data_IF_870078887124
#
_entry.id   IF_870078887124
#
_cell.length_a   1.000
_cell.length_b   1.000
_cell.length_c   1.000
_cell.angle_alpha   90.00
_cell.angle_beta   90.00
_cell.angle_gamma   90.00
#
_symmetry.space_group_name_H-M   'P 1'
#
loop_
_entity.id
_entity.type
_entity.pdbx_description
1 polymer ?
#
# COMPACT_ATOMS: atom_id res chain seq x y z
N UNK A 1 -25.29 30.83 4.98
CA UNK A 1 -24.84 29.63 5.59
C UNK A 1 -23.45 30.08 5.71
N UNK A 2 -22.72 30.55 6.22
CA UNK A 2 -21.17 31.40 5.60
C UNK A 2 -20.51 31.58 6.92
N UNK A 3 -19.25 31.34 6.60
CA UNK A 3 -17.94 31.21 7.36
C UNK A 3 -17.52 30.26 8.90
N UNK A 4 -18.66 30.24 9.44
CA UNK A 4 -18.48 29.68 10.74
C UNK A 4 -18.34 27.84 10.43
N UNK A 5 -19.36 27.50 9.62
CA UNK A 5 -18.69 25.65 8.83
C UNK A 5 -17.05 25.75 9.03
N UNK A 6 -16.48 26.12 8.22
CA UNK A 6 -14.99 26.05 7.50
C UNK A 6 -13.91 26.38 8.04
N UNK A 7 -14.27 26.08 9.69
CA UNK A 7 -13.63 26.84 11.12
C UNK A 7 -14.07 26.20 12.46
N UNK A 8 -14.50 24.84 12.07
CA UNK A 8 -14.96 24.41 12.97
C UNK A 8 -14.38 23.33 13.67
N UNK A 9 -13.77 22.90 15.40
CA UNK A 9 -13.43 21.78 15.45
C UNK A 9 -14.28 21.34 16.62
N UNK A 10 -14.75 19.85 16.46
CA UNK A 10 -15.80 18.94 17.17
C UNK A 10 -15.81 17.99 17.57
N UNK A 11 -15.88 16.99 18.83
CA UNK A 11 -15.65 16.17 19.22
C UNK A 11 -16.87 15.17 19.39
N UNK A 12 -17.18 14.20 18.45
CA UNK A 12 -17.96 13.22 18.82
C UNK A 12 -18.29 12.13 19.29
N UNK A 13 -18.94 11.27 19.48
CA UNK A 13 -18.75 9.90 21.08
C UNK A 13 -17.94 9.34 20.01
N UNK A 14 -17.34 8.12 20.36
CA UNK A 14 -16.73 8.32 21.99
C UNK A 14 -15.31 8.47 21.82
N UNK A 15 -15.07 10.68 21.76
CA UNK A 15 -14.13 11.27 21.58
C UNK A 15 -13.31 11.08 20.10
N UNK A 16 -14.08 10.79 18.91
CA UNK A 16 -13.44 11.17 18.25
C UNK A 16 -13.69 12.85 17.62
N UNK A 17 -12.19 13.60 17.69
CA UNK A 17 -12.38 14.81 16.88
C UNK A 17 -12.44 15.13 15.87
N UNK A 18 -13.56 15.90 14.89
CA UNK A 18 -13.58 16.57 13.63
C UNK A 18 -12.97 17.66 13.48
N UNK A 19 -11.77 18.24 12.27
CA UNK A 19 -11.60 19.19 12.01
C UNK A 19 -11.76 19.92 10.74
N UNK A 20 -12.01 20.69 9.65
CA UNK A 20 -11.48 20.87 8.22
C UNK A 20 -10.73 21.51 8.01
N UNK A 21 -9.81 21.16 7.03
CA UNK A 21 -8.77 21.70 6.27
C UNK A 21 -9.10 23.18 5.96
N UNK A 22 -8.24 24.47 4.83
CA UNK A 22 -8.65 25.46 4.36
C UNK A 22 -9.69 25.72 3.07
N UNK A 23 -9.62 24.21 2.79
CA UNK A 23 -10.93 24.17 1.50
C UNK A 23 -11.99 23.33 1.52
N UNK A 24 -12.10 23.32 3.45
CA UNK A 24 -13.68 22.34 3.97
C UNK A 24 -13.63 20.84 4.06
N UNK A 25 -12.39 20.29 3.35
CA UNK A 25 -12.26 19.13 3.44
C UNK A 25 -11.58 18.45 5.36
N UNK A 26 -12.49 17.35 5.24
CA UNK A 26 -11.73 16.98 6.54
C UNK A 26 -10.79 16.39 6.42
N UNK A 27 -10.14 15.65 7.57
CA UNK A 27 -8.69 14.64 7.55
C UNK A 27 -9.17 13.80 7.17
N UNK A 28 -7.89 13.08 5.88
CA UNK A 28 -8.39 12.04 5.12
C UNK A 28 -7.96 10.74 6.39
N UNK A 29 -9.18 9.99 6.33
CA UNK A 29 -9.28 8.27 7.65
C UNK A 29 -9.98 7.69 6.31
N UNK A 30 -9.41 6.62 6.39
CA UNK A 30 -10.26 5.16 5.42
C UNK A 30 -9.74 3.87 6.12
N UNK A 31 -10.97 3.24 6.27
CA UNK A 31 -10.04 1.98 6.16
C UNK A 31 -9.83 0.72 5.11
N UNK A 32 -9.11 -0.03 5.39
CA UNK A 32 -9.00 -0.71 4.59
C UNK A 32 -9.35 -2.28 4.51
N UNK A 33 -10.28 -2.41 3.80
CA UNK A 33 -10.79 -3.98 3.79
C UNK A 33 -10.42 -4.90 3.11
N UNK A 34 -10.53 -6.26 3.23
CA UNK A 34 -10.14 -7.24 2.97
C UNK A 34 -11.08 -7.90 2.09
N UNK A 35 -11.37 -8.19 1.04
CA UNK A 35 -12.85 -9.39 0.62
C UNK A 35 -12.52 -10.67 0.52
N UNK A 36 -13.59 -11.18 1.42
CA UNK A 36 -13.57 -12.85 1.18
C UNK A 36 -14.54 -13.37 0.54
N UNK A 37 -14.37 -13.56 -0.95
CA UNK A 37 -14.91 -14.65 -1.51
C UNK A 37 -15.15 -15.95 -0.98
N UNK A 38 -16.21 -16.33 -0.20
CA UNK A 38 -17.09 -17.66 0.13
C UNK A 38 -17.99 -18.72 -1.22
N UNK A 39 -17.26 -19.52 -0.79
CA UNK A 39 -18.20 -20.67 -1.87
C UNK A 39 -19.86 -20.30 -1.73
N UNK A 40 -20.25 -20.18 -3.16
CA UNK A 40 -21.75 -19.75 -2.59
C UNK A 40 -22.43 -18.03 -2.89
N UNK A 41 -21.02 -17.41 -3.53
CA UNK A 41 -21.29 -16.12 -3.62
C UNK A 41 -22.08 -15.20 -2.60
N UNK A 42 -21.33 -15.35 -1.43
CA UNK A 42 -21.32 -14.66 -0.44
C UNK A 42 -19.99 -14.19 0.19
N UNK A 43 -19.79 -12.48 -0.22
CA UNK A 43 -18.89 -11.54 0.34
C UNK A 43 -18.97 -11.42 1.77
N UNK A 44 -17.72 -12.03 2.11
CA UNK A 44 -17.33 -11.54 4.13
C UNK A 44 -16.10 -10.31 3.59
N UNK A 45 -16.49 -8.69 4.35
CA UNK A 45 -15.73 -8.01 4.57
C UNK A 45 -14.65 -7.66 5.81
N UNK A 46 -13.34 -8.25 5.86
CA UNK A 46 -13.11 -7.90 6.80
C UNK A 46 -11.98 -6.31 6.94
N UNK A 47 -12.12 -5.35 7.92
CA UNK A 47 -10.64 -4.77 8.42
C UNK A 47 -9.52 -4.80 8.46
N UNK A 48 -8.81 -4.89 7.82
CA UNK A 48 -7.05 -5.27 7.70
C UNK A 48 -6.56 -4.29 8.02
N UNK A 49 -6.79 -3.00 8.05
CA UNK A 49 -5.71 -1.74 8.56
C UNK A 49 -6.28 -0.49 8.35
N UNK A 50 -5.82 0.46 8.44
CA UNK A 50 -6.07 1.84 8.39
C UNK A 50 -5.16 3.25 7.41
N UNK A 51 -5.72 3.70 7.01
CA UNK A 51 -4.91 5.22 6.22
C UNK A 51 -5.57 6.08 7.04
N UNK A 52 -4.54 7.11 8.02
CA UNK A 52 -5.15 8.49 8.53
C UNK A 52 -4.09 9.20 8.38
N UNK A 53 -4.58 10.39 7.93
CA UNK A 53 -3.30 11.80 7.57
C UNK A 53 -3.73 12.73 9.13
N UNK A 54 -2.68 12.73 9.73
CA UNK A 54 -2.59 13.73 10.44
C UNK A 54 -1.35 14.38 10.16
N UNK A 55 -1.70 15.80 10.27
CA UNK A 55 -0.61 17.09 10.70
C UNK A 55 0.91 16.62 9.97
N UNK A 56 0.87 16.87 9.03
CA UNK A 56 1.79 16.70 8.18
C UNK A 56 2.63 14.87 7.96
N UNK A 57 2.20 14.14 8.80
CA UNK A 57 2.26 12.74 8.33
C UNK A 57 1.25 11.43 8.13
N UNK A 58 1.56 10.65 6.94
CA UNK A 58 0.61 9.96 6.59
C UNK A 58 0.55 8.74 7.36
N UNK A 59 0.23 8.34 8.01
CA UNK A 59 0.37 7.09 8.82
C UNK A 59 -0.69 6.04 7.95
N UNK A 60 0.07 4.94 7.86
CA UNK A 60 -0.81 3.43 6.78
C UNK A 60 -0.31 2.44 7.88
N UNK A 61 -1.10 1.77 8.10
CA UNK A 61 -0.68 0.40 9.05
C UNK A 61 -1.89 -0.67 8.21
N UNK A 62 -1.33 -2.06 8.54
CA UNK A 62 -1.43 -2.48 7.90
C UNK A 62 -1.74 -3.81 8.69
N UNK A 63 -2.41 -4.73 9.19
CA UNK A 63 -2.33 -5.58 10.45
C UNK A 63 -2.33 -7.45 9.33
N UNK A 64 -0.55 -7.27 9.47
CA UNK A 64 -0.18 -8.17 9.24
C UNK A 64 -0.87 -9.60 9.84
N UNK A 65 -1.66 -10.51 9.87
CA UNK A 65 -2.44 -11.11 10.12
C UNK A 65 -1.49 -12.14 9.22
N UNK A 66 -1.62 -14.08 9.65
CA UNK A 66 -0.59 -14.69 8.55
C UNK A 66 -1.69 -15.00 7.85
N UNK A 67 -2.79 -15.07 7.89
CA UNK A 67 -4.00 -15.42 7.06
C UNK A 67 -4.87 -14.45 5.96
N UNK A 68 -3.56 -13.11 6.12
CA UNK A 68 -4.02 -11.67 5.27
C UNK A 68 -4.24 -12.33 3.38
N UNK A 69 -3.26 -12.98 3.27
CA UNK A 69 -3.21 -12.90 1.83
C UNK A 69 -4.40 -14.42 1.74
N UNK A 70 -4.50 -15.61 2.68
CA UNK A 70 -5.66 -16.75 2.61
C UNK A 70 -6.67 -16.92 1.74
N UNK A 71 -7.65 -17.49 1.67
CA UNK A 71 -6.71 -18.78 1.01
C UNK A 71 -6.16 -19.06 -0.35
N UNK A 72 -6.11 -17.85 -0.82
CA UNK A 72 -5.62 -18.43 -2.18
C UNK A 72 -4.42 -18.09 -2.15
N UNK A 73 -3.52 -17.77 -1.41
CA UNK A 73 -1.47 -17.53 -0.98
C UNK A 73 -1.71 -18.09 0.30
N UNK A 74 -0.52 -18.59 0.28
CA UNK A 74 0.08 -18.88 1.95
C UNK A 74 1.30 -17.57 2.33
N UNK A 75 1.50 -17.10 1.15
CA UNK A 75 3.03 -16.32 1.42
C UNK A 75 1.98 -15.03 0.73
N UNK A 76 2.77 -13.88 1.20
CA UNK A 76 2.50 -12.70 0.39
C UNK A 76 2.75 -12.64 -1.21
N UNK A 77 1.90 -12.64 -2.03
CA UNK A 77 1.99 -12.71 -3.53
C UNK A 77 3.16 -11.69 -3.89
N UNK A 78 4.26 -11.84 -4.75
CA UNK A 78 5.02 -10.95 -5.61
C UNK A 78 4.38 -10.74 -6.78
N UNK A 79 4.14 -9.22 -6.99
CA UNK A 79 4.15 -8.68 -7.85
C UNK A 79 5.14 -7.97 -8.95
N UNK A 80 5.88 -8.61 -9.48
CA UNK A 80 7.03 -8.23 -9.68
C UNK A 80 7.17 -8.28 -11.55
N UNK A 81 7.45 -7.75 -12.24
CA UNK A 81 7.58 -7.66 -13.24
C UNK A 81 8.94 -8.87 -14.17
N UNK A 82 9.54 -9.34 -13.59
CA UNK A 82 10.64 -10.09 -13.99
C UNK A 82 11.32 -10.87 -12.28
N UNK A 83 12.21 -11.95 -12.35
CA UNK A 83 12.65 -12.09 -10.67
C UNK A 83 14.01 -11.05 -10.59
N UNK A 84 14.04 -10.75 -9.40
CA UNK A 84 15.54 -10.61 -9.21
C UNK A 84 16.80 -10.76 -9.90
N UNK A 85 17.54 -9.84 -10.07
CA UNK A 85 19.01 -10.80 -10.40
C UNK A 85 19.48 -11.42 -9.25
N UNK A 86 19.96 -12.79 -9.91
CA UNK A 86 21.32 -13.24 -8.94
C UNK A 86 22.45 -12.44 -8.62
N UNK A 87 23.59 -12.63 -7.85
CA UNK A 87 24.71 -12.11 -7.68
C UNK A 87 25.48 -12.54 -8.93
N UNK A 88 26.49 -11.84 -9.28
CA UNK A 88 27.21 -12.06 -10.32
C UNK A 88 26.27 -11.56 -11.86
N UNK A 89 25.35 -10.79 -11.79
CA UNK A 89 24.66 -10.65 -12.80
C UNK A 89 23.84 -8.89 -12.45
N UNK A 90 24.36 -7.81 -13.32
CA UNK A 90 23.36 -6.96 -13.44
C UNK A 90 22.07 -6.49 -14.08
N UNK A 91 21.25 -5.12 -13.64
CA UNK A 91 20.07 -5.18 -14.46
C UNK A 91 19.96 -4.57 -15.79
N UNK A 92 20.07 -4.97 -17.09
CA UNK A 92 20.07 -4.41 -17.99
C UNK A 92 18.57 -3.75 -18.41
N UNK A 93 18.01 -2.43 -19.06
CA UNK A 93 17.02 -1.95 -19.56
C UNK A 93 16.83 -3.11 -20.83
N UNK A 94 15.27 -3.09 -20.89
CA UNK A 94 14.66 -3.86 -21.77
C UNK A 94 13.76 -2.61 -22.68
N UNK A 95 14.51 -2.52 -24.03
CA UNK A 95 13.83 -1.60 -24.90
C UNK A 95 12.06 -1.29 -24.76
N UNK A 96 11.48 -0.56 -24.80
CA UNK A 96 9.86 -0.24 -24.96
C UNK A 96 9.41 -0.57 -23.50
N UNK A 97 10.09 -1.47 -22.61
CA UNK A 97 9.39 -2.02 -21.27
C UNK A 97 9.41 -0.51 -20.32
N UNK A 98 8.77 -0.98 -19.31
CA UNK A 98 8.86 0.04 -18.14
C UNK A 98 10.15 0.16 -17.15
N UNK A 99 10.73 1.04 -16.53
CA UNK A 99 11.94 0.99 -15.92
C UNK A 99 12.01 -0.51 -14.77
N UNK A 100 11.11 -0.55 -14.62
CA UNK A 100 10.71 -2.32 -13.02
C UNK A 100 10.53 -3.32 -13.66
N UNK A 101 10.79 -3.07 -15.00
CA UNK A 101 11.22 -4.95 -16.45
C UNK A 101 12.55 -4.66 -16.91
N UNK A 102 12.75 -5.74 -16.78
CA UNK A 102 14.60 -5.65 -16.81
C UNK A 102 15.02 -7.00 -16.95
N UNK A 103 15.93 -6.77 -18.18
CA UNK A 103 17.40 -8.23 -17.89
C UNK A 103 17.83 -8.21 -16.70
N UNK A 104 18.52 -9.26 -17.13
CA UNK A 104 19.84 -10.24 -16.31
C UNK A 104 20.51 -10.52 -16.70
N UNK A 105 21.83 -9.78 -16.74
CA UNK A 105 22.74 -9.91 -17.91
C UNK A 105 23.98 -10.04 -16.91
N UNK A 106 24.87 -11.07 -16.97
CA UNK A 106 25.96 -11.26 -16.38
C UNK A 106 26.93 -10.08 -16.40
N UNK A 107 27.42 -9.72 -15.20
CA UNK A 107 28.44 -8.60 -15.05
C UNK A 107 29.97 -8.96 -16.23
N UNK A 108 30.51 -8.01 -16.52
CA UNK A 108 31.89 -8.06 -17.54
C UNK A 108 33.01 -8.26 -16.63
N UNK A 109 33.91 -9.12 -17.89
CA UNK A 109 35.09 -9.58 -16.55
C UNK A 109 35.66 -7.78 -15.77
N UNK A 110 36.05 -8.64 -14.11
CA UNK A 110 36.28 -6.97 -13.54
C UNK A 110 34.89 -6.67 -12.77
N UNK A 111 33.62 -6.34 -13.15
CA UNK A 111 32.64 -6.03 -12.23
C UNK A 111 31.96 -6.83 -11.40
N UNK A 112 31.36 -6.90 -10.20
CA UNK A 112 31.20 -7.33 -9.36
C UNK A 112 29.85 -7.12 -8.75
N UNK A 113 28.62 -7.88 -8.85
CA UNK A 113 27.23 -7.83 -8.25
C UNK A 113 27.18 -8.36 -6.96
N UNK A 114 27.02 -7.85 -5.76
CA UNK A 114 27.24 -8.92 -4.57
C UNK A 114 25.49 -9.04 -3.97
N UNK A 115 24.81 -8.19 -4.55
CA UNK A 115 22.98 -8.16 -4.26
C UNK A 115 22.45 -8.47 -5.05
N UNK A 116 21.44 -9.18 -4.17
CA UNK A 116 20.02 -9.72 -5.21
C UNK A 116 19.08 -8.24 -5.32
#
# INVERSE_FOLDING_TARGET
LNQFVRNVTFTTFPNDTHSFNKYGDPPACFDIIKWLFSPGHHIVTRKIGGFNVSDHKAQLYINHSPNLWGPLFNMIPQSLCNAPCAPGHRKSKREGAPSCCYDCVPCVDGEMSNTS
#
